data_IF_340550346990
#
_entry.id   IF_340550346990
#
_cell.length_a   1.000
_cell.length_b   1.000
_cell.length_c   1.000
_cell.angle_alpha   90.00
_cell.angle_beta   90.00
_cell.angle_gamma   90.00
#
_symmetry.space_group_name_H-M   'P 1'
#
loop_
_entity.id
_entity.type
_entity.pdbx_description
1 polymer ?
#
# COMPACT_ATOMS: atom_id res chain seq x y z
N UNK A 1 -21.59 7.76 -57.73
CA UNK A 1 -23.64 7.74 -57.74
C UNK A 1 -23.92 7.63 -56.83
N UNK A 2 -24.98 8.81 -56.59
CA UNK A 2 -25.72 8.80 -55.30
C UNK A 2 -26.58 7.34 -55.45
N UNK A 3 -27.50 7.23 -54.05
CA UNK A 3 -27.99 6.44 -53.89
C UNK A 3 -29.74 6.17 -54.91
N UNK A 4 -29.76 7.46 -54.89
CA UNK A 4 -31.15 7.73 -56.32
C UNK A 4 -30.77 7.25 -57.44
N UNK A 5 -29.40 7.13 -57.92
CA UNK A 5 -29.10 6.56 -58.82
C UNK A 5 -28.97 4.95 -59.25
N UNK A 6 -28.95 4.31 -58.22
CA UNK A 6 -28.97 2.83 -58.28
C UNK A 6 -30.26 2.23 -58.14
N UNK A 7 -31.27 1.53 -58.86
CA UNK A 7 -32.48 0.77 -58.34
C UNK A 7 -32.03 -0.66 -58.36
N UNK A 8 -31.38 -1.16 -57.14
CA UNK A 8 -31.39 -2.45 -57.60
C UNK A 8 -32.25 -3.18 -55.88
N UNK A 9 -33.28 -3.97 -56.65
CA UNK A 9 -34.68 -4.76 -56.32
C UNK A 9 -33.93 -5.77 -55.35
N UNK A 10 -33.01 -6.13 -55.61
CA UNK A 10 -31.79 -7.37 -54.54
C UNK A 10 -30.81 -6.92 -53.94
N UNK A 11 -30.60 -7.59 -52.89
CA UNK A 11 -29.21 -7.62 -52.23
C UNK A 11 -28.19 -7.63 -53.52
N UNK A 12 -27.28 -6.57 -53.42
CA UNK A 12 -26.07 -6.77 -54.62
C UNK A 12 -24.39 -6.18 -53.48
N UNK A 13 -23.53 -7.45 -54.11
CA UNK A 13 -22.55 -7.06 -53.45
C UNK A 13 -21.68 -5.93 -54.88
N UNK A 14 -20.68 -5.75 -54.54
CA UNK A 14 -19.69 -4.12 -54.81
C UNK A 14 -19.89 -4.45 -56.30
N UNK A 15 -19.46 -6.03 -56.58
CA UNK A 15 -19.34 -6.28 -57.86
C UNK A 15 -20.88 -6.60 -58.93
N UNK A 16 -21.61 -7.09 -58.21
CA UNK A 16 -23.16 -6.99 -58.88
C UNK A 16 -23.24 -5.51 -59.28
N UNK A 17 -23.44 -4.81 -58.26
CA UNK A 17 -23.87 -3.04 -58.05
C UNK A 17 -23.35 -2.66 -59.17
N UNK A 18 -22.01 -2.70 -59.25
CA UNK A 18 -20.89 -2.17 -60.80
C UNK A 18 -21.39 -2.47 -62.03
N UNK A 19 -21.81 -3.71 -62.68
CA UNK A 19 -22.65 -4.56 -63.25
C UNK A 19 -23.63 -3.91 -63.93
N UNK A 20 -24.66 -3.56 -62.80
CA UNK A 20 -25.71 -3.01 -62.87
C UNK A 20 -25.71 -1.39 -63.41
N UNK A 21 -25.07 -0.71 -62.70
CA UNK A 21 -24.38 0.20 -63.44
C UNK A 21 -24.12 0.39 -64.51
N UNK A 22 -22.64 -0.38 -65.12
CA UNK A 22 -22.22 -0.27 -66.30
C UNK A 22 -23.56 -0.42 -67.37
N UNK A 23 -24.45 -1.37 -66.95
CA UNK A 23 -25.17 -1.81 -68.18
C UNK A 23 -26.13 -1.08 -68.14
N UNK A 24 -26.36 -0.12 -67.02
CA UNK A 24 -27.76 1.25 -67.25
C UNK A 24 -26.71 2.01 -67.87
N UNK A 25 -25.47 2.60 -68.10
CA UNK A 25 -24.41 3.35 -68.49
C UNK A 25 -24.59 2.89 -70.23
N UNK A 26 -25.03 1.87 -70.19
CA UNK A 26 -24.78 1.11 -71.94
C UNK A 26 -23.71 0.22 -72.42
N UNK A 27 -23.06 0.19 -71.50
CA UNK A 27 -21.62 -0.10 -71.58
C UNK A 27 -21.76 -1.78 -72.14
N UNK A 28 -21.05 -2.39 -73.18
CA UNK A 28 -21.18 -3.94 -73.68
C UNK A 28 -20.08 -4.70 -72.44
N UNK A 29 -19.95 -5.68 -72.21
CA UNK A 29 -19.61 -6.40 -70.78
C UNK A 29 -20.21 -7.74 -70.66
N UNK A 30 -19.21 -8.89 -70.56
CA UNK A 30 -19.27 -10.28 -70.18
C UNK A 30 -19.14 -10.06 -68.15
N UNK A 31 -20.19 -10.68 -68.06
CA UNK A 31 -20.25 -11.09 -66.90
C UNK A 31 -20.10 -12.94 -66.30
N UNK A 32 -18.80 -13.24 -65.65
CA UNK A 32 -18.49 -14.57 -64.94
C UNK A 32 -18.20 -14.72 -64.01
N UNK A 33 -19.75 -15.52 -63.52
CA UNK A 33 -19.98 -16.37 -62.17
C UNK A 33 -19.83 -17.62 -61.88
N UNK A 34 -19.30 -17.90 -61.06
CA UNK A 34 -19.65 -19.45 -60.39
C UNK A 34 -20.94 -19.99 -60.47
N UNK A 35 -21.33 -21.17 -60.16
CA UNK A 35 -22.50 -21.73 -59.96
C UNK A 35 -22.89 -20.93 -58.05
N UNK A 36 -24.01 -20.84 -57.97
CA UNK A 36 -24.19 -19.83 -56.82
C UNK A 36 -24.18 -18.54 -56.35
N UNK A 37 -23.37 -17.76 -57.54
CA UNK A 37 -23.06 -16.34 -56.99
C UNK A 37 -23.99 -15.60 -57.36
N UNK A 38 -25.22 -15.86 -57.59
CA UNK A 38 -26.50 -14.71 -57.72
C UNK A 38 -26.81 -14.12 -59.11
N UNK A 39 -26.04 -15.35 -59.98
CA UNK A 39 -25.89 -14.73 -61.26
C UNK A 39 -27.86 -13.96 -62.26
N UNK A 40 -28.73 -14.90 -62.22
CA UNK A 40 -30.34 -14.57 -62.25
C UNK A 40 -30.96 -13.14 -60.88
N UNK A 41 -30.16 -12.99 -60.18
CA UNK A 41 -30.54 -12.04 -59.04
C UNK A 41 -29.50 -10.89 -59.93
N UNK A 42 -28.26 -10.59 -59.93
CA UNK A 42 -27.39 -10.13 -61.01
C UNK A 42 -28.81 -9.26 -61.96
N UNK A 43 -29.53 -10.50 -62.74
CA UNK A 43 -29.54 -9.85 -64.48
C UNK A 43 -30.55 -9.29 -63.73
N UNK A 44 -31.64 -9.81 -62.82
CA UNK A 44 -32.66 -8.66 -61.85
C UNK A 44 -32.46 -7.36 -61.97
N UNK A 45 -31.64 -7.29 -61.07
CA UNK A 45 -30.92 -5.92 -61.16
C UNK A 45 -30.59 -4.88 -61.81
N UNK A 46 -29.86 -5.72 -62.72
CA UNK A 46 -29.41 -4.71 -64.17
C UNK A 46 -30.55 -4.60 -64.77
N UNK A 47 -31.46 -5.57 -65.03
CA UNK A 47 -32.61 -5.01 -65.75
C UNK A 47 -33.53 -4.10 -65.08
N UNK A 48 -33.53 -3.74 -63.64
CA UNK A 48 -34.66 -3.13 -62.63
C UNK A 48 -33.48 -1.33 -63.07
N UNK A 49 -32.61 -1.28 -62.99
CA UNK A 49 -31.77 -0.45 -63.09
C UNK A 49 -31.30 0.14 -64.55
N UNK A 50 -31.64 -0.57 -65.86
CA UNK A 50 -31.49 -0.15 -66.77
C UNK A 50 -33.42 0.37 -66.83
N UNK A 51 -34.27 -0.21 -66.39
CA UNK A 51 -35.66 0.43 -66.78
C UNK A 51 -35.70 1.89 -66.10
N UNK A 52 -35.59 2.03 -64.74
CA UNK A 52 -35.45 3.21 -63.84
C UNK A 52 -34.52 4.61 -64.52
N UNK A 53 -33.19 4.26 -65.57
CA UNK A 53 -32.57 5.40 -66.54
C UNK A 53 -33.77 5.34 -67.23
N UNK A 54 -35.19 4.77 -67.46
CA UNK A 54 -35.73 4.72 -69.24
C UNK A 54 -35.06 3.77 -70.40
N UNK A 55 -34.42 3.12 -70.08
CA UNK A 55 -34.44 2.23 -71.27
C UNK A 55 -35.35 0.83 -71.54
N UNK A 56 -34.91 0.36 -72.49
CA UNK A 56 -35.87 -1.00 -73.09
C UNK A 56 -35.03 -1.97 -72.76
N UNK A 57 -35.37 -3.53 -72.12
CA UNK A 57 -34.49 -4.18 -71.97
C UNK A 57 -35.00 -5.81 -72.79
N UNK A 58 -34.17 -6.18 -73.48
CA UNK A 58 -34.78 -7.38 -74.20
C UNK A 58 -33.72 -8.42 -73.23
N UNK A 59 -34.38 -9.64 -72.65
CA UNK A 59 -33.50 -10.63 -72.07
C UNK A 59 -33.67 -11.80 -73.05
N UNK A 60 -32.89 -12.41 -73.45
CA UNK A 60 -32.40 -13.29 -73.77
C UNK A 60 -32.25 -14.63 -73.52
N UNK A 61 -32.77 -15.98 -73.16
CA UNK A 61 -31.52 -17.10 -72.67
C UNK A 61 -31.95 -18.55 -73.52
N UNK A 62 -31.01 -18.88 -73.23
CA UNK A 62 -31.27 -20.57 -73.82
C UNK A 62 -32.45 -21.33 -73.31
N UNK A 63 -32.89 -21.22 -72.21
CA UNK A 63 -33.52 -22.72 -71.49
C UNK A 63 -34.75 -21.31 -70.61
N UNK A 64 -35.73 -21.54 -71.04
CA UNK A 64 -36.91 -21.23 -70.28
C UNK A 64 -37.07 -20.96 -68.68
N UNK A 65 -36.47 -22.04 -68.43
CA UNK A 65 -36.13 -21.98 -66.93
C UNK A 65 -35.18 -20.73 -66.11
N UNK A 66 -34.34 -20.56 -66.70
CA UNK A 66 -33.64 -19.01 -66.58
C UNK A 66 -34.53 -17.87 -66.67
N UNK A 67 -35.38 -17.54 -67.74
CA UNK A 67 -36.21 -16.75 -68.49
C UNK A 67 -37.50 -16.50 -66.98
N UNK A 68 -38.12 -17.93 -66.54
CA UNK A 68 -39.07 -18.07 -65.43
C UNK A 68 -38.50 -17.63 -63.99
N UNK A 69 -37.02 -18.09 -63.91
CA UNK A 69 -36.39 -17.60 -62.72
C UNK A 69 -36.33 -15.42 -62.86
N UNK A 70 -36.26 -15.23 -63.82
CA UNK A 70 -35.46 -13.68 -63.78
C UNK A 70 -37.04 -13.22 -63.72
N UNK A 71 -37.61 -13.62 -64.28
CA UNK A 71 -39.44 -12.98 -64.62
C UNK A 71 -39.91 -13.10 -62.72
N UNK A 72 -40.36 -14.27 -62.43
CA UNK A 72 -40.64 -14.57 -60.93
C UNK A 72 -39.69 -13.51 -60.10
N UNK A 73 -38.53 -13.10 -60.36
CA UNK A 73 -38.06 -12.30 -59.43
C UNK A 73 -38.30 -10.78 -59.74
N UNK A 74 -38.22 -10.17 -60.56
CA UNK A 74 -39.00 -9.13 -61.12
C UNK A 74 -40.48 -8.71 -60.66
N UNK A 75 -41.31 -9.58 -61.04
CA UNK A 75 -42.72 -9.80 -60.25
C UNK A 75 -43.17 -9.76 -58.85
N UNK A 76 -42.27 -10.95 -58.19
CA UNK A 76 -42.11 -10.43 -56.86
C UNK A 76 -42.05 -9.19 -56.11
N UNK A 77 -41.47 -8.59 -57.20
CA UNK A 77 -40.45 -6.59 -56.66
C UNK A 77 -41.61 -5.84 -57.50
N UNK A 78 -42.81 -6.11 -57.78
CA UNK A 78 -43.53 -5.58 -58.20
C UNK A 78 -43.11 -4.93 -59.98
N UNK A 79 -42.44 -5.29 -60.47
CA UNK A 79 -42.04 -5.15 -61.75
C UNK A 79 -42.45 -5.98 -63.10
N UNK A 80 -43.48 -6.96 -62.32
CA UNK A 80 -44.33 -7.99 -63.60
C UNK A 80 -45.35 -7.49 -64.51
N UNK A 81 -45.79 -6.41 -64.13
CA UNK A 81 -46.54 -5.55 -64.87
C UNK A 81 -45.89 -4.94 -66.37
N UNK A 82 -44.65 -4.75 -65.46
CA UNK A 82 -43.73 -4.27 -66.96
C UNK A 82 -42.92 -4.96 -67.90
N UNK A 83 -43.07 -6.65 -66.93
CA UNK A 83 -42.93 -7.84 -68.25
C UNK A 83 -43.34 -8.08 -69.29
N UNK A 84 -42.55 -8.26 -70.53
CA UNK A 84 -43.69 -9.06 -71.54
C UNK A 84 -42.86 -10.12 -71.88
N UNK A 85 -43.84 -11.14 -71.72
CA UNK A 85 -42.72 -12.95 -72.12
C UNK A 85 -43.71 -12.90 -73.51
N UNK A 86 -42.47 -13.37 -73.97
CA UNK A 86 -42.33 -13.63 -75.74
C UNK A 86 -42.08 -14.85 -75.80
N UNK A 87 -43.35 -16.02 -75.26
CA UNK A 87 -42.96 -17.56 -75.91
C UNK A 87 -43.99 -17.34 -77.09
N UNK A 88 -43.73 -19.21 -78.05
CA UNK A 88 -43.88 -19.18 -79.14
C UNK A 88 -45.08 -19.98 -78.99
N UNK A 89 -46.76 -19.95 -79.08
CA UNK A 89 -48.06 -20.22 -79.97
C UNK A 89 -49.19 -19.51 -80.13
N UNK A 90 -50.34 -20.06 -80.99
CA UNK A 90 -51.24 -19.30 -80.90
C UNK A 90 -52.03 -18.91 -79.93
N UNK A 91 -52.00 -19.23 -78.87
CA UNK A 91 -52.01 -19.00 -77.57
C UNK A 91 -51.91 -18.02 -76.99
N UNK A 92 -51.10 -17.21 -77.28
CA UNK A 92 -50.07 -16.02 -76.39
C UNK A 92 -50.82 -14.42 -76.75
N UNK A 93 -51.82 -14.40 -77.89
CA UNK A 93 -52.02 -13.45 -78.30
C UNK A 93 -52.96 -12.53 -77.60
N UNK A 94 -54.45 -13.28 -76.59
CA UNK A 94 -54.98 -12.73 -75.52
C UNK A 94 -54.19 -12.60 -74.06
N UNK A 95 -53.44 -13.23 -73.99
CA UNK A 95 -52.42 -13.13 -73.05
C UNK A 95 -51.83 -11.58 -73.05
N UNK A 96 -50.84 -11.52 -74.09
CA UNK A 96 -50.27 -10.51 -74.95
C UNK A 96 -50.91 -9.57 -74.32
N UNK A 97 -52.16 -9.39 -75.16
CA UNK A 97 -52.87 -8.14 -75.14
C UNK A 97 -53.37 -7.57 -73.90
N UNK A 98 -53.71 -8.59 -72.90
CA UNK A 98 -53.88 -8.25 -71.30
C UNK A 98 -52.30 -7.83 -70.71
N UNK A 99 -51.39 -8.62 -70.95
CA UNK A 99 -50.83 -7.86 -70.08
C UNK A 99 -49.99 -6.25 -70.53
N UNK A 100 -50.42 -5.52 -72.24
CA UNK A 100 -50.19 -4.64 -72.56
C UNK A 100 -50.88 -3.90 -71.89
N UNK A 101 -52.42 -4.24 -71.29
CA UNK A 101 -53.43 -3.77 -71.11
C UNK A 101 -53.28 -3.32 -69.37
N UNK A 102 -52.43 -4.13 -68.40
CA UNK A 102 -52.49 -4.34 -67.26
C UNK A 102 -51.45 -2.94 -67.01
N UNK A 103 -50.41 -3.67 -68.23
CA UNK A 103 -48.78 -2.37 -68.11
C UNK A 103 -49.28 -0.58 -68.32
N UNK A 104 -50.30 -0.28 -69.29
CA UNK A 104 -51.03 0.86 -69.28
C UNK A 104 -52.01 1.37 -68.42
N UNK A 105 -52.97 0.72 -68.00
CA UNK A 105 -53.26 0.77 -66.64
C UNK A 105 -52.84 1.00 -64.89
N UNK A 106 -51.58 0.57 -65.06
CA UNK A 106 -50.46 0.39 -63.82
C UNK A 106 -49.84 1.76 -63.64
N UNK A 107 -50.03 2.80 -64.35
CA UNK A 107 -50.20 4.00 -63.94
C UNK A 107 -49.99 4.65 -62.48
N UNK A 108 -48.60 4.49 -61.74
CA UNK A 108 -48.48 4.31 -60.40
C UNK A 108 -47.89 5.59 -60.17
N UNK A 109 -48.79 6.79 -59.14
CA UNK A 109 -48.31 7.95 -58.67
C UNK A 109 -46.94 7.68 -57.75
N UNK A 110 -46.10 7.61 -57.91
CA UNK A 110 -44.69 7.63 -56.81
C UNK A 110 -44.91 8.82 -56.14
N UNK A 111 -44.87 9.08 -54.42
CA UNK A 111 -44.92 10.29 -53.55
C UNK A 111 -43.16 10.78 -53.66
N UNK A 112 -42.81 11.56 -54.80
CA UNK A 112 -41.35 11.59 -54.77
C UNK A 112 -41.02 12.30 -53.40
N UNK A 113 -41.87 13.00 -52.44
CA UNK A 113 -40.84 13.11 -51.16
C UNK A 113 -40.53 11.82 -50.72
N UNK A 114 -41.33 10.84 -50.31
CA UNK A 114 -40.75 9.81 -49.68
C UNK A 114 -39.46 8.98 -50.51
N UNK A 115 -39.16 9.32 -52.27
CA UNK A 115 -38.02 8.76 -52.30
C UNK A 115 -37.15 9.45 -52.18
N UNK A 116 -37.41 10.80 -52.01
CA UNK A 116 -35.97 11.92 -51.61
C UNK A 116 -35.36 11.96 -50.14
N UNK A 117 -36.53 11.61 -49.40
CA UNK A 117 -36.21 11.16 -48.06
C UNK A 117 -35.53 9.96 -47.72
N UNK A 118 -36.24 9.16 -48.27
CA UNK A 118 -35.31 7.51 -48.50
C UNK A 118 -34.02 7.44 -48.61
N UNK A 119 -33.77 8.23 -50.02
CA UNK A 119 -32.35 8.25 -50.47
C UNK A 119 -31.09 9.31 -49.57
N UNK A 120 -31.49 10.25 -49.35
CA UNK A 120 -30.82 11.12 -48.47
C UNK A 120 -30.52 10.12 -47.03
N UNK A 121 -31.55 10.01 -46.88
CA UNK A 121 -30.63 8.93 -45.28
C UNK A 121 -30.23 7.74 -45.43
N UNK A 122 -30.46 6.73 -46.85
CA UNK A 122 -29.25 6.07 -47.24
C UNK A 122 -27.85 7.07 -47.72
N UNK A 123 -27.48 8.30 -48.58
CA UNK A 123 -26.67 8.64 -48.56
C UNK A 123 -25.80 8.73 -46.96
N UNK A 124 -26.82 9.64 -45.84
CA UNK A 124 -26.14 9.89 -45.06
C UNK A 124 -25.35 8.66 -43.92
N UNK A 125 -25.92 7.37 -44.22
CA UNK A 125 -25.81 6.44 -43.70
C UNK A 125 -24.23 6.10 -44.37
N UNK A 126 -24.34 5.65 -45.60
CA UNK A 126 -22.76 4.97 -46.75
C UNK A 126 -22.02 6.12 -46.05
N UNK A 127 -22.33 7.59 -46.11
CA UNK A 127 -20.99 8.75 -46.25
C UNK A 127 -20.48 8.26 -44.73
N UNK A 128 -21.26 7.76 -43.39
CA UNK A 128 -21.09 8.12 -42.60
C UNK A 128 -19.80 6.54 -42.13
N UNK A 129 -20.47 5.36 -42.94
CA UNK A 129 -19.97 4.16 -42.72
C UNK A 129 -18.36 4.48 -43.53
N UNK A 130 -18.35 5.06 -44.79
CA UNK A 130 -16.97 5.12 -45.46
C UNK A 130 -16.03 6.62 -44.71
N UNK A 131 -17.00 7.18 -44.42
CA UNK A 131 -15.61 8.25 -43.37
C UNK A 131 -15.07 7.40 -42.35
N UNK A 132 -15.91 6.39 -41.71
CA UNK A 132 -15.39 5.80 -40.59
C UNK A 132 -14.26 4.44 -40.81
N UNK A 133 -14.42 3.95 -42.03
CA UNK A 133 -13.45 2.84 -43.00
C UNK A 133 -12.32 3.77 -43.16
N UNK A 134 -12.67 5.19 -43.79
CA UNK A 134 -11.34 6.19 -44.24
C UNK A 134 -10.62 6.40 -42.95
N UNK A 135 -11.26 6.59 -41.62
CA UNK A 135 -10.59 7.45 -40.24
C UNK A 135 -10.15 5.98 -39.49
N UNK A 136 -10.36 4.70 -40.14
CA UNK A 136 -9.76 3.73 -39.71
C UNK A 136 -8.33 3.17 -40.49
N UNK A 137 -8.46 3.81 -41.92
CA UNK A 137 -6.61 3.18 -42.84
C UNK A 137 -6.39 4.59 -42.96
N UNK A 138 -6.35 5.73 -42.12
CA UNK A 138 -6.01 6.98 -42.19
C UNK A 138 -4.59 6.66 -42.15
N UNK A 139 -3.56 6.84 -42.63
CA UNK A 139 -1.87 6.80 -42.32
C UNK A 139 -1.84 8.22 -41.54
N UNK A 140 -0.62 8.17 -40.14
CA UNK A 140 -0.60 9.08 -39.37
C UNK A 140 1.36 9.14 -39.57
N UNK A 141 1.72 10.45 -38.60
CA UNK A 141 3.10 10.90 -39.15
C UNK A 141 4.02 9.72 -38.73
N UNK A 142 3.32 8.58 -37.61
CA UNK A 142 4.60 7.61 -37.57
C UNK A 142 4.55 6.35 -38.51
N UNK A 143 3.49 6.85 -39.58
CA UNK A 143 3.92 5.53 -40.79
C UNK A 143 2.39 4.39 -40.15
N UNK A 144 1.63 4.26 -38.98
CA UNK A 144 0.72 3.68 -39.15
C UNK A 144 -0.71 4.28 -38.86
N UNK A 145 -1.88 2.97 -39.37
CA UNK A 145 -2.71 3.06 -38.91
C UNK A 145 -3.20 2.86 -38.06
N UNK A 146 -4.61 3.63 -37.31
CA UNK A 146 -5.53 2.99 -36.29
C UNK A 146 -5.47 1.59 -36.25
N UNK A 147 -6.37 0.47 -37.86
CA UNK A 147 -6.39 -0.35 -38.02
C UNK A 147 -5.38 -1.47 -37.32
N UNK A 148 -3.66 -1.06 -38.22
CA UNK A 148 -2.58 -1.67 -37.90
C UNK A 148 -2.12 -1.77 -36.63
N UNK A 149 -2.04 -0.35 -35.79
CA UNK A 149 -1.91 -0.83 -34.32
C UNK A 149 -2.95 -1.09 -33.97
N UNK A 150 -3.81 -1.28 -33.93
CA UNK A 150 -4.79 -1.67 -32.78
C UNK A 150 -4.77 -3.63 -33.15
N UNK A 151 -4.04 -3.79 -34.45
CA UNK A 151 -3.88 -5.49 -34.93
C UNK A 151 -2.74 -5.76 -34.15
N UNK A 152 -1.36 -5.07 -34.25
CA UNK A 152 -0.63 -5.09 -33.53
C UNK A 152 -0.64 -5.11 -31.52
N UNK A 153 -0.92 -4.03 -31.68
CA UNK A 153 -1.43 -4.09 -29.77
C UNK A 153 -2.38 -5.38 -29.36
N UNK A 154 -3.28 -6.32 -30.16
CA UNK A 154 -4.12 -7.20 -29.65
C UNK A 154 -3.62 -8.20 -29.66
N UNK A 155 -2.43 -8.71 -30.93
CA UNK A 155 -1.50 -9.80 -31.21
C UNK A 155 -1.00 -9.84 -30.26
N UNK A 156 -0.06 -8.96 -29.51
CA UNK A 156 0.82 -8.95 -28.82
C UNK A 156 0.55 -8.77 -27.13
N UNK A 157 -0.98 -8.76 -26.98
CA UNK A 157 -1.57 -8.47 -25.80
C UNK A 157 -1.08 -9.18 -24.23
N UNK A 158 -0.59 -10.36 -24.59
CA UNK A 158 0.12 -11.44 -23.37
C UNK A 158 1.46 -11.54 -23.11
N UNK A 159 2.28 -10.47 -24.47
CA UNK A 159 3.84 -10.83 -24.46
C UNK A 159 3.81 -9.46 -23.15
N UNK A 160 4.69 -9.52 -22.30
CA UNK A 160 5.42 -8.35 -21.11
C UNK A 160 6.23 -7.35 -22.26
N UNK A 161 5.34 -6.45 -21.75
CA UNK A 161 6.52 -5.18 -22.53
C UNK A 161 6.83 -3.81 -21.54
N UNK A 162 8.15 -3.04 -21.39
CA UNK A 162 7.98 -2.01 -20.48
C UNK A 162 7.07 -1.22 -21.14
N UNK A 163 6.20 -0.37 -20.08
CA UNK A 163 5.32 0.31 -20.78
C UNK A 163 5.77 1.80 -20.93
N UNK A 164 5.83 2.31 -22.07
CA UNK A 164 6.18 3.39 -22.65
C UNK A 164 5.39 4.32 -23.24
N UNK A 165 5.86 5.50 -22.88
CA UNK A 165 4.52 6.69 -23.03
C UNK A 165 4.92 8.00 -23.58
N UNK A 166 4.27 8.66 -24.40
CA UNK A 166 4.57 9.73 -25.38
C UNK A 166 3.76 10.79 -25.17
N UNK A 167 4.19 12.18 -25.11
CA UNK A 167 3.37 13.21 -24.37
C UNK A 167 2.37 13.79 -25.70
N UNK A 168 2.25 13.02 -27.00
CA UNK A 168 1.58 13.30 -28.10
C UNK A 168 1.02 11.99 -29.01
N UNK A 169 0.35 11.50 -29.67
CA UNK A 169 0.68 10.95 -31.06
C UNK A 169 1.55 11.18 -32.61
N UNK A 170 1.80 12.23 -32.41
CA UNK A 170 2.40 12.65 -33.25
C UNK A 170 3.98 12.84 -32.76
N UNK A 171 4.22 12.19 -31.61
CA UNK A 171 5.94 12.65 -31.35
C UNK A 171 6.70 11.71 -31.53
N UNK A 172 6.57 10.89 -32.71
CA UNK A 172 7.96 9.80 -33.57
C UNK A 172 7.12 10.02 -34.72
N UNK A 173 8.04 10.57 -35.55
CA UNK A 173 7.50 9.82 -37.09
C UNK A 173 7.66 8.21 -37.43
N UNK A 174 7.89 8.50 -38.99
CA UNK A 174 7.90 6.91 -38.66
C UNK A 174 9.56 6.51 -38.95
N UNK A 175 10.23 7.01 -39.04
CA UNK A 175 11.91 6.65 -38.82
C UNK A 175 12.40 6.91 -37.49
N UNK A 176 11.75 8.17 -36.86
CA UNK A 176 12.34 7.59 -35.13
C UNK A 176 11.11 6.01 -34.85
N UNK A 177 10.00 5.59 -34.71
CA UNK A 177 9.46 4.44 -35.07
C UNK A 177 10.23 3.22 -34.70
N UNK A 178 10.89 3.47 -36.45
CA UNK A 178 12.02 1.73 -36.74
C UNK A 178 13.06 2.34 -35.95
N UNK A 179 13.47 3.66 -35.91
CA UNK A 179 14.86 3.41 -34.85
C UNK A 179 14.92 2.78 -33.54
N UNK A 180 13.46 3.31 -33.11
CA UNK A 180 12.97 2.75 -31.81
C UNK A 180 12.83 1.41 -31.82
N UNK A 181 12.02 0.70 -32.76
CA UNK A 181 12.04 -1.04 -33.21
C UNK A 181 13.87 -1.54 -32.95
N UNK A 182 14.31 -0.80 -34.01
CA UNK A 182 15.64 -1.16 -33.74
C UNK A 182 16.51 -1.41 -32.27
N UNK A 183 16.50 -0.52 -32.14
CA UNK A 183 17.02 -0.13 -30.63
C UNK A 183 16.43 -1.31 -29.52
N UNK A 184 15.74 -1.33 -29.93
CA UNK A 184 14.30 -2.35 -28.76
C UNK A 184 14.87 -3.75 -29.15
N UNK A 185 15.30 -4.45 -30.09
CA UNK A 185 15.28 -5.26 -30.74
C UNK A 185 17.14 -5.67 -30.53
N UNK A 186 18.48 -4.62 -30.61
CA UNK A 186 19.13 -4.53 -30.21
C UNK A 186 19.63 -5.27 -28.72
N UNK A 187 18.81 -4.24 -27.97
CA UNK A 187 18.64 -4.61 -26.30
C UNK A 187 18.29 -5.80 -26.55
N UNK A 188 17.67 -6.38 -26.63
CA UNK A 188 16.51 -7.92 -26.69
C UNK A 188 17.56 -8.46 -27.02
N UNK A 189 18.81 -8.81 -28.33
CA UNK A 189 19.67 -9.80 -28.27
C UNK A 189 20.99 -9.56 -27.26
N UNK A 190 21.00 -8.21 -26.47
CA UNK A 190 21.92 -8.31 -25.76
C UNK A 190 21.75 -8.39 -24.32
N UNK A 191 20.52 -8.12 -24.23
CA UNK A 191 19.81 -8.99 -22.89
C UNK A 191 19.42 -10.33 -22.74
N UNK A 192 19.39 -11.13 -23.89
CA UNK A 192 19.33 -12.13 -24.04
C UNK A 192 20.85 -13.18 -24.02
N UNK A 193 21.80 -12.31 -23.90
CA UNK A 193 23.48 -13.10 -23.66
C UNK A 193 23.76 -12.32 -22.33
N UNK A 194 22.32 -12.02 -21.48
CA UNK A 194 23.26 -11.66 -19.73
C UNK A 194 22.77 -13.07 -19.33
N UNK A 195 23.68 -13.65 -18.25
CA UNK A 195 23.26 -14.57 -17.37
C UNK A 195 22.05 -13.57 -16.27
N UNK A 196 21.45 -14.06 -15.94
CA UNK A 196 20.79 -13.81 -14.87
C UNK A 196 21.21 -14.15 -13.71
N UNK A 197 22.42 -13.50 -12.70
CA UNK A 197 22.91 -14.21 -11.49
C UNK A 197 22.41 -14.17 -10.27
N UNK A 198 21.33 -15.07 -9.50
CA UNK A 198 21.14 -14.50 -8.46
C UNK A 198 21.81 -13.23 -7.16
N UNK A 199 23.14 -13.86 -6.77
CA UNK A 199 24.47 -12.89 -6.62
C UNK A 199 24.19 -11.21 -6.62
N UNK A 200 23.99 -11.52 -8.12
CA UNK A 200 24.08 -9.95 -8.58
C UNK A 200 22.57 -8.86 -8.49
N UNK A 201 21.70 -9.25 -7.35
CA UNK A 201 20.71 -8.75 -7.44
C UNK A 201 21.34 -7.90 -6.46
N UNK A 202 22.19 -7.28 -5.42
CA UNK A 202 22.64 -6.59 -4.43
C UNK A 202 23.76 -5.59 -5.07
N UNK A 203 23.76 -5.68 -6.66
CA UNK A 203 24.44 -5.00 -7.01
C UNK A 203 23.60 -3.87 -8.04
N UNK A 204 23.75 -2.91 -7.86
CA UNK A 204 22.75 -1.77 -9.10
C UNK A 204 23.96 -0.53 -9.45
N UNK A 205 24.65 -1.24 -10.48
CA UNK A 205 25.86 0.13 -11.06
C UNK A 205 25.79 0.06 -12.58
N UNK A 206 25.96 1.04 -13.28
CA UNK A 206 25.76 1.05 -14.74
C UNK A 206 27.07 1.08 -15.30
N UNK A 207 28.23 1.37 -14.56
CA UNK A 207 29.32 1.10 -14.85
C UNK A 207 30.30 0.26 -13.98
N UNK A 208 31.08 -0.66 -14.92
CA UNK A 208 31.94 -1.20 -14.61
C UNK A 208 33.87 -0.83 -14.72
N UNK A 209 34.50 -0.61 -13.30
CA UNK A 209 35.91 -0.40 -13.62
C UNK A 209 36.76 -1.03 -12.90
N UNK A 210 38.37 -1.77 -12.77
CA UNK A 210 38.91 -2.60 -11.85
C UNK A 210 38.66 -2.21 -10.42
N UNK A 211 38.90 -0.87 -10.33
CA UNK A 211 39.14 -0.41 -8.69
C UNK A 211 37.65 -0.55 -8.39
N UNK A 212 36.56 -0.02 -9.14
CA UNK A 212 35.31 0.03 -8.48
C UNK A 212 35.15 -2.16 -8.18
N UNK A 213 35.60 -2.53 -8.73
CA UNK A 213 35.45 -4.55 -8.74
C UNK A 213 36.06 -4.81 -7.66
N UNK A 214 37.47 -4.22 -6.96
CA UNK A 214 38.29 -4.41 -6.11
C UNK A 214 37.44 -4.18 -4.96
N UNK A 215 36.76 -2.82 -4.51
CA UNK A 215 36.06 -2.17 -3.76
C UNK A 215 34.05 -2.74 -3.30
N UNK A 216 34.26 -3.38 -4.43
CA UNK A 216 32.93 -4.34 -4.12
C UNK A 216 33.67 -5.62 -3.27
N UNK A 217 34.82 -6.48 -3.54
CA UNK A 217 34.87 -7.49 -3.09
C UNK A 217 35.40 -7.16 -1.99
N UNK A 218 36.24 -6.08 -1.53
CA UNK A 218 36.75 -5.86 -0.56
C UNK A 218 35.37 -5.92 0.39
N UNK A 219 34.69 -5.05 0.30
CA UNK A 219 33.25 -4.80 1.09
C UNK A 219 32.81 -5.63 1.26
N UNK A 220 32.51 -7.02 0.25
CA UNK A 220 31.92 -8.00 0.45
C UNK A 220 32.67 -9.01 1.32
N UNK A 221 33.38 -8.63 1.46
CA UNK A 221 34.41 -9.78 2.88
C UNK A 221 34.24 -9.36 3.85
N UNK A 222 34.25 -7.79 4.11
CA UNK A 222 33.93 -7.06 4.99
C UNK A 222 33.07 -7.54 5.96
N UNK A 223 31.95 -7.17 4.99
CA UNK A 223 30.33 -8.02 5.11
C UNK A 223 29.57 -9.61 5.90
N UNK A 224 31.05 -10.34 4.86
CA UNK A 224 31.06 -11.18 5.51
C UNK A 224 31.23 -12.20 6.61
N UNK A 225 32.31 -11.48 6.74
CA UNK A 225 33.35 -12.02 8.08
C UNK A 225 32.46 -10.75 9.54
N UNK A 226 31.91 -9.84 9.15
CA UNK A 226 30.88 -8.99 10.36
C UNK A 226 29.37 -9.80 10.53
N UNK A 227 28.91 -10.74 9.51
CA UNK A 227 28.12 -11.14 9.46
C UNK A 227 27.78 -12.71 10.28
N UNK A 228 28.86 -13.84 10.26
CA UNK A 228 29.69 -14.31 10.58
C UNK A 228 29.87 -14.12 12.43
N UNK A 229 30.36 -13.00 12.75
CA UNK A 229 30.55 -12.79 14.09
C UNK A 229 29.04 -12.43 14.81
N UNK A 230 28.59 -11.75 14.23
CA UNK A 230 27.20 -11.36 14.48
C UNK A 230 26.12 -12.80 14.85
N UNK A 231 26.49 -13.58 13.99
CA UNK A 231 25.79 -14.64 14.39
C UNK A 231 26.28 -15.19 15.94
N UNK A 232 27.87 -15.46 15.46
CA UNK A 232 28.15 -16.21 17.19
C UNK A 232 28.09 -15.40 17.81
N UNK A 233 27.92 -14.11 17.92
CA UNK A 233 27.75 -13.29 19.14
C UNK A 233 26.58 -13.02 19.35
N UNK A 234 25.30 -13.87 18.75
CA UNK A 234 24.10 -13.50 18.64
C UNK A 234 23.63 -15.12 19.33
N UNK A 235 24.12 -16.07 18.92
CA UNK A 235 23.76 -17.14 19.49
C UNK A 235 24.45 -17.64 21.03
N UNK A 236 25.76 -16.90 21.10
CA UNK A 236 26.10 -16.61 22.77
C UNK A 236 25.46 -16.21 23.90
N UNK A 237 25.11 -14.74 22.85
CA UNK A 237 23.82 -14.17 23.73
C UNK A 237 22.66 -14.85 24.02
N UNK A 238 21.83 -15.86 23.59
CA UNK A 238 20.74 -16.04 23.21
C UNK A 238 21.06 -17.56 24.49
N UNK A 239 22.19 -17.93 24.31
CA UNK A 239 22.68 -18.85 25.32
C UNK A 239 22.64 -18.42 26.56
N UNK A 240 23.32 -17.28 26.58
CA UNK A 240 23.48 -16.29 28.01
C UNK A 240 22.30 -15.98 28.92
N UNK A 241 21.13 -15.73 27.95
CA UNK A 241 19.95 -15.45 28.23
C UNK A 241 18.89 -16.45 28.38
N UNK A 242 19.54 -18.01 28.24
CA UNK A 242 18.55 -19.16 28.73
C UNK A 242 17.59 -19.89 27.15
N UNK A 243 18.23 -18.99 26.34
CA UNK A 243 17.55 -19.44 24.60
C UNK A 243 18.36 -20.10 24.05
N UNK A 244 17.90 -21.22 23.13
CA UNK A 244 18.65 -22.00 22.31
C UNK A 244 19.07 -20.90 20.89
N UNK A 245 20.25 -21.43 20.47
CA UNK A 245 21.28 -21.17 19.39
C UNK A 245 20.33 -21.05 17.80
N UNK A 246 20.55 -20.16 17.05
CA UNK A 246 19.57 -20.59 16.03
C UNK A 246 20.18 -20.37 14.82
N UNK A 247 21.86 -19.70 15.30
CA UNK A 247 22.20 -18.97 13.93
C UNK A 247 22.38 -18.11 13.22
N UNK A 248 20.65 -17.19 12.79
CA UNK A 248 19.71 -16.55 11.92
C UNK A 248 19.00 -15.70 13.07
N UNK A 249 18.63 -14.76 12.85
CA UNK A 249 17.59 -14.25 13.39
C UNK A 249 16.86 -12.95 11.82
N UNK A 250 15.41 -13.02 12.08
CA UNK A 250 14.81 -11.66 11.68
C UNK A 250 15.43 -9.99 11.90
N UNK A 251 15.19 -9.66 10.99
CA UNK A 251 15.39 -8.07 11.53
C UNK A 251 15.07 -7.47 12.39
N UNK A 252 13.44 -7.65 13.03
CA UNK A 252 12.72 -7.45 13.62
C UNK A 252 13.30 -8.21 15.22
N UNK A 253 13.91 -9.64 15.06
CA UNK A 253 14.21 -10.33 16.09
C UNK A 253 15.82 -9.63 16.57
N UNK A 254 16.45 -9.13 15.43
CA UNK A 254 17.70 -8.79 16.11
C UNK A 254 17.59 -7.49 16.76
N UNK A 255 16.48 -6.95 16.27
CA UNK A 255 16.19 -5.53 16.80
C UNK A 255 15.85 -5.46 18.17
N UNK A 256 14.67 -6.00 18.66
CA UNK A 256 14.23 -6.37 20.02
C UNK A 256 14.96 -6.96 20.95
N UNK A 257 16.07 -7.89 20.39
CA UNK A 257 17.39 -8.46 21.18
C UNK A 257 18.26 -7.61 21.78
N UNK A 258 18.68 -6.25 20.92
CA UNK A 258 19.26 -5.78 20.51
C UNK A 258 18.92 -4.16 21.42
N UNK A 259 17.58 -3.92 21.76
CA UNK A 259 17.06 -3.09 22.86
C UNK A 259 16.80 -4.57 24.14
N UNK A 260 16.75 -5.34 24.12
CA UNK A 260 17.41 -6.32 25.40
C UNK A 260 18.52 -5.91 26.01
N UNK A 261 19.27 -6.51 25.05
CA UNK A 261 20.67 -6.40 25.11
C UNK A 261 21.41 -4.88 25.80
N UNK A 262 21.13 -4.19 25.43
CA UNK A 262 20.80 -2.75 25.98
C UNK A 262 20.61 -2.43 27.23
N UNK A 263 19.36 -2.31 27.40
CA UNK A 263 18.44 -2.83 28.43
C UNK A 263 19.13 -3.75 29.65
N UNK A 264 19.25 -4.34 29.33
CA UNK A 264 20.60 -5.26 30.25
C UNK A 264 21.86 -4.56 30.67
N UNK A 265 22.88 -4.57 29.50
CA UNK A 265 23.89 -3.40 29.93
C UNK A 265 23.31 -2.38 30.64
N UNK A 266 22.21 -1.44 30.10
CA UNK A 266 22.39 -0.01 31.01
C UNK A 266 21.92 -0.53 32.70
N UNK A 267 21.18 -1.39 33.20
CA UNK A 267 20.90 -1.96 34.63
C UNK A 267 22.17 -2.76 35.02
N UNK A 268 23.82 -2.27 34.67
CA UNK A 268 24.85 -3.14 35.33
C UNK A 268 24.69 -1.94 36.51
N UNK A 269 25.28 -2.63 37.75
CA UNK A 269 25.70 -1.97 39.17
C UNK A 269 24.04 -2.01 39.89
N UNK A 270 22.85 -2.52 39.35
CA UNK A 270 21.64 -1.97 39.99
C UNK A 270 21.23 -3.55 40.35
N UNK A 271 20.53 -3.57 41.71
CA UNK A 271 19.40 -4.37 41.57
C UNK A 271 18.26 -4.84 40.96
N UNK A 272 18.21 -4.59 39.92
CA UNK A 272 16.22 -4.53 39.08
C UNK A 272 15.50 -5.64 38.95
N UNK A 273 15.34 -5.95 39.98
CA UNK A 273 14.86 -7.65 40.31
C UNK A 273 13.15 -7.09 40.99
N UNK A 274 13.11 -5.98 41.08
CA UNK A 274 11.61 -5.15 41.21
C UNK A 274 11.00 -4.93 39.80
N UNK A 275 11.52 -5.62 38.68
CA UNK A 275 10.90 -5.87 37.00
C UNK A 275 10.23 -7.13 37.75
N UNK A 276 9.67 -7.70 38.19
CA UNK A 276 9.20 -8.97 38.47
C UNK A 276 8.11 -8.98 39.75
N UNK A 277 8.00 -7.42 40.07
CA UNK A 277 6.96 -7.39 40.78
C UNK A 277 5.72 -7.30 40.87
N UNK A 278 4.73 -8.08 41.76
CA UNK A 278 3.12 -7.85 41.11
C UNK A 278 2.76 -6.90 40.50
N UNK A 279 3.04 -5.81 41.55
CA UNK A 279 2.70 -4.62 42.00
C UNK A 279 2.98 -3.62 40.99
N UNK A 280 4.18 -3.96 40.14
CA UNK A 280 5.08 -3.32 39.44
C UNK A 280 3.96 -1.77 38.69
N UNK A 281 2.96 -1.78 37.63
CA UNK A 281 2.22 -0.85 37.42
C UNK A 281 2.22 0.50 38.60
N UNK A 282 1.73 0.17 39.65
CA UNK A 282 1.53 1.25 40.86
C UNK A 282 2.83 1.70 41.36
N UNK A 283 4.28 1.08 41.15
CA UNK A 283 5.16 1.29 41.92
C UNK A 283 5.46 2.58 41.14
N UNK A 284 5.53 3.26 40.10
CA UNK A 284 5.56 4.64 39.95
C UNK A 284 4.69 5.64 40.85
N UNK A 285 3.48 5.81 41.03
CA UNK A 285 2.56 6.46 41.53
C UNK A 285 3.02 6.37 42.95
N UNK A 286 3.36 5.53 43.79
CA UNK A 286 4.02 4.95 45.20
C UNK A 286 5.19 5.94 45.31
N UNK A 287 5.69 6.05 44.09
CA UNK A 287 7.46 6.65 44.23
C UNK A 287 6.80 8.36 44.19
N UNK A 288 6.14 8.88 43.65
CA UNK A 288 5.36 10.06 43.47
C UNK A 288 5.13 10.45 45.07
N UNK A 289 4.32 9.86 45.09
CA UNK A 289 3.64 9.99 46.91
C UNK A 289 4.56 9.88 47.57
N UNK A 290 5.96 8.73 48.02
CA UNK A 290 6.45 9.14 48.67
C UNK A 290 7.59 10.44 48.32
N UNK A 291 7.75 10.97 47.62
CA UNK A 291 8.46 11.90 46.72
C UNK A 291 8.02 13.35 47.44
N UNK A 292 6.71 13.30 47.57
CA UNK A 292 6.04 14.43 48.18
C UNK A 292 5.87 14.40 49.63
N UNK A 293 5.34 12.87 50.07
CA UNK A 293 6.34 12.88 51.74
C UNK A 293 6.83 13.77 52.05
N UNK A 294 7.79 13.17 52.04
CA UNK A 294 9.53 13.54 51.95
C UNK A 294 9.67 15.15 51.54
N UNK A 295 9.27 15.43 50.80
CA UNK A 295 9.52 16.84 50.30
C UNK A 295 8.44 17.38 51.22
N UNK A 296 7.28 17.38 51.86
CA UNK A 296 6.72 18.01 53.02
C UNK A 296 6.98 17.98 53.96
N UNK A 297 7.68 16.30 54.24
CA UNK A 297 8.26 17.05 55.79
C UNK A 297 9.70 17.31 56.10
N UNK A 298 10.15 17.38 55.16
CA UNK A 298 11.48 18.10 55.13
C UNK A 298 11.22 19.83 55.32
N UNK A 299 10.10 19.76 54.55
CA UNK A 299 9.91 21.45 54.46
C UNK A 299 9.31 21.98 56.02
N UNK A 300 8.16 20.88 56.27
CA UNK A 300 8.25 21.29 57.76
C UNK A 300 8.74 21.22 58.60
N UNK A 301 10.05 20.72 58.66
CA UNK A 301 10.96 20.71 59.44
C UNK A 301 11.95 21.71 59.67
N UNK A 302 11.79 22.35 58.51
CA UNK A 302 12.54 23.49 57.77
C UNK A 302 11.77 24.83 58.58
N UNK A 303 10.30 24.59 58.48
CA UNK A 303 9.32 26.00 58.58
C UNK A 303 9.08 25.70 60.22
N UNK A 304 9.24 24.73 61.36
CA UNK A 304 9.37 25.35 62.58
C UNK A 304 10.24 26.24 63.57
N UNK A 305 9.18 26.83 64.48
CA UNK A 305 10.35 27.74 64.93
C UNK A 305 11.31 27.06 65.71
N UNK A 306 11.51 25.90 65.90
CA UNK A 306 12.69 25.28 66.86
C UNK A 306 12.83 23.95 66.55
N UNK A 307 13.76 23.90 67.07
CA UNK A 307 14.58 22.17 66.55
C UNK A 307 14.18 21.35 67.21
N UNK A 308 13.53 20.12 66.90
CA UNK A 308 13.28 19.75 67.87
C UNK A 308 13.96 17.97 67.39
N UNK A 309 14.01 17.05 68.24
CA UNK A 309 14.29 15.54 68.38
C UNK A 309 13.68 14.98 67.12
N UNK A 310 14.42 14.49 66.47
CA UNK A 310 13.67 13.47 65.43
C UNK A 310 12.88 12.51 66.07
N UNK A 311 13.62 11.53 66.98
CA UNK A 311 13.00 10.61 67.59
C UNK A 311 12.27 10.90 68.75
N UNK A 312 12.19 12.45 69.69
CA UNK A 312 10.97 12.87 69.94
C UNK A 312 9.77 13.32 69.27
N UNK A 313 10.21 13.56 68.26
CA UNK A 313 8.97 14.07 67.59
C UNK A 313 7.85 12.72 67.11
N UNK A 314 8.39 11.79 66.89
CA UNK A 314 7.99 10.41 67.07
C UNK A 314 6.71 10.20 67.90
N UNK A 315 7.07 10.29 69.29
CA UNK A 315 6.55 10.22 71.00
C UNK A 315 5.52 11.18 71.42
N UNK A 316 5.76 12.45 70.44
CA UNK A 316 5.01 13.36 71.17
C UNK A 316 3.37 13.13 70.58
N UNK A 317 2.83 13.55 71.82
CA UNK A 317 1.47 12.98 71.69
C UNK A 317 0.54 14.34 71.17
N UNK A 318 0.88 14.85 69.81
CA UNK A 318 0.33 16.21 69.29
C UNK A 318 -1.24 16.47 69.51
N UNK A 319 -1.71 15.54 69.09
CA UNK A 319 -3.17 15.81 69.50
C UNK A 319 -3.83 15.98 70.72
N UNK A 320 -2.99 15.06 72.27
CA UNK A 320 -3.03 15.62 73.35
C UNK A 320 -2.55 17.37 73.75
N UNK A 321 -1.64 17.63 73.16
CA UNK A 321 -1.07 19.13 73.38
C UNK A 321 -2.06 19.95 72.62
N UNK A 322 -2.22 19.68 71.67
CA UNK A 322 -3.18 20.19 70.45
C UNK A 322 -4.44 21.11 71.01
N UNK A 323 -4.77 19.61 71.61
CA UNK A 323 -6.05 20.24 72.92
C UNK A 323 -5.77 20.88 73.74
N UNK A 324 -4.98 20.46 74.58
CA UNK A 324 -4.50 21.36 75.85
C UNK A 324 -4.33 22.56 75.39
N UNK A 325 -4.05 23.01 74.12
CA UNK A 325 -3.68 24.39 73.69
C UNK A 325 -4.80 25.16 73.48
N UNK A 326 -5.36 24.40 72.45
CA UNK A 326 -7.08 25.06 72.17
C UNK A 326 -7.73 25.30 73.49
N UNK A 327 -8.11 24.31 74.18
CA UNK A 327 -8.66 24.73 76.01
C UNK A 327 -8.06 26.01 76.19
N UNK A 328 -6.63 25.99 76.41
CA UNK A 328 -5.94 27.14 76.91
C UNK A 328 -6.24 28.49 76.22
N UNK A 329 -6.31 28.26 74.82
CA UNK A 329 -6.88 29.70 73.60
C UNK A 329 -7.88 30.29 73.88
N UNK A 330 -9.26 29.22 74.55
CA UNK A 330 -10.72 29.22 74.56
C UNK A 330 -10.87 29.73 76.13
N UNK A 331 -9.73 29.45 77.14
CA UNK A 331 -10.07 30.06 78.93
C UNK A 331 -10.33 31.84 78.66
N UNK A 332 -10.80 31.92 79.92
CA UNK A 332 -11.01 33.33 80.23
C UNK A 332 -9.48 33.59 80.59
N UNK A 333 -9.20 35.24 80.47
CA UNK A 333 -8.23 36.12 81.08
C UNK A 333 -7.93 35.86 83.07
N UNK A 334 -7.20 35.52 83.78
CA UNK A 334 -5.82 35.07 83.45
C UNK A 334 -5.63 33.52 82.92
N UNK A 335 -6.60 32.59 83.56
CA UNK A 335 -6.00 31.02 83.13
C UNK A 335 -5.76 31.11 82.25
N UNK A 336 -5.75 31.57 80.68
CA UNK A 336 -5.61 31.21 79.06
C UNK A 336 -3.87 31.44 79.19
N UNK A 337 -3.34 32.16 79.44
CA UNK A 337 -2.18 33.16 79.52
C UNK A 337 -0.97 31.88 80.38
N UNK A 338 -1.66 31.48 81.37
CA UNK A 338 -1.16 29.82 82.30
C UNK A 338 -0.98 28.93 81.80
N UNK A 339 -2.28 28.77 81.03
CA UNK A 339 -2.32 27.71 80.29
C UNK A 339 -1.54 26.84 78.83
N UNK A 340 -1.58 28.55 78.27
CA UNK A 340 -0.52 28.50 77.24
C UNK A 340 1.07 28.17 77.60
N UNK A 341 1.24 28.74 78.50
CA UNK A 341 2.89 28.72 79.50
C UNK A 341 3.05 27.83 79.34
N UNK A 342 1.87 26.52 79.90
CA UNK A 342 2.06 25.43 80.77
C UNK A 342 2.22 24.52 79.01
N UNK A 343 1.54 24.67 77.90
CA UNK A 343 1.78 24.02 76.65
C UNK A 343 2.98 24.25 76.57
N UNK A 344 3.29 25.65 76.23
CA UNK A 344 4.80 25.98 75.27
C UNK A 344 5.73 24.92 76.90
N UNK A 345 5.99 25.63 77.42
CA UNK A 345 6.65 24.69 78.79
C UNK A 345 7.10 22.96 78.16
N UNK A 346 5.77 22.61 77.97
CA UNK A 346 5.76 21.07 77.60
C UNK A 346 6.31 20.26 76.15
N UNK A 347 5.99 21.48 75.29
CA UNK A 347 6.86 21.47 73.46
C UNK A 347 8.26 21.73 74.08
N UNK A 348 8.67 22.85 74.74
CA UNK A 348 9.98 22.96 74.99
C UNK A 348 10.96 21.83 75.56
N UNK A 349 10.03 21.40 76.20
CA UNK A 349 11.01 20.01 76.75
C UNK A 349 11.32 18.71 75.70
N UNK A 350 10.76 18.86 74.27
CA UNK A 350 11.54 18.22 73.27
C UNK A 350 12.29 19.04 72.47
N UNK A 351 12.43 20.13 72.97
CA UNK A 351 13.17 21.02 71.49
C UNK A 351 14.52 21.18 72.31
N UNK A 352 15.39 21.07 71.19
CA UNK A 352 16.90 20.68 71.29
C UNK A 352 17.53 22.43 71.13
N UNK A 353 17.46 23.10 70.46
CA UNK A 353 17.50 24.40 69.96
C UNK A 353 16.31 25.82 69.57
N UNK A 354 16.33 26.43 69.60
CA UNK A 354 15.32 27.90 70.04
C UNK A 354 14.31 27.84 70.65
N UNK A 355 13.11 28.43 70.57
CA UNK A 355 12.28 28.58 71.37
C UNK A 355 10.73 28.02 70.97
N UNK A 356 10.09 26.92 71.59
CA UNK A 356 9.06 26.67 70.88
C UNK A 356 8.01 27.69 70.64
N UNK A 357 7.36 27.56 69.20
CA UNK A 357 5.76 28.65 69.49
C UNK A 357 4.90 27.32 68.85
N UNK A 358 3.61 26.56 70.44
CA UNK A 358 2.38 25.72 70.31
C UNK A 358 2.02 26.40 69.07
N UNK A 359 1.45 27.45 68.52
CA UNK A 359 0.44 28.23 67.63
C UNK A 359 1.23 27.74 65.86
N UNK A 360 2.03 27.74 65.65
CA UNK A 360 2.70 27.37 64.65
C UNK A 360 3.10 26.16 64.82
N UNK A 361 4.41 25.61 66.09
CA UNK A 361 4.93 23.89 65.84
C UNK A 361 3.89 22.83 65.67
N UNK A 362 3.09 23.12 66.79
CA UNK A 362 2.03 22.05 66.74
C UNK A 362 1.24 21.70 65.39
N UNK A 363 1.00 22.40 64.30
CA UNK A 363 0.37 21.96 62.75
C UNK A 363 1.64 21.31 62.24
N UNK A 364 2.50 22.14 62.16
CA UNK A 364 3.45 21.52 61.38
C UNK A 364 4.48 20.20 62.22
N UNK A 365 4.53 19.76 63.27
CA UNK A 365 4.39 18.74 64.01
C UNK A 365 3.47 17.59 63.97
N UNK A 366 2.26 17.72 63.39
CA UNK A 366 1.20 17.23 63.21
C UNK A 366 1.53 16.73 61.62
N UNK A 367 1.64 17.49 60.84
CA UNK A 367 1.64 17.48 59.80
C UNK A 367 3.41 16.43 59.00
N UNK A 368 4.50 16.81 60.03
CA UNK A 368 5.08 15.80 60.00
C UNK A 368 5.19 14.79 60.63
N UNK A 369 4.01 14.00 61.76
CA UNK A 369 3.79 12.82 61.68
C UNK A 369 3.08 11.98 60.76
N UNK A 370 1.99 12.65 60.20
CA UNK A 370 1.13 12.34 59.13
C UNK A 370 2.31 11.89 57.48
N UNK A 371 3.19 12.73 57.76
CA UNK A 371 3.82 12.25 56.24
C UNK A 371 4.73 11.38 56.65
N UNK A 372 4.82 11.12 57.78
CA UNK A 372 6.09 10.02 58.39
C UNK A 372 5.49 8.56 58.25
N UNK A 373 3.92 8.69 58.86
CA UNK A 373 2.79 7.40 58.31
C UNK A 373 2.77 6.84 57.00
N UNK A 374 2.79 8.18 56.21
CA UNK A 374 2.67 8.55 55.18
C UNK A 374 3.48 7.48 54.20
N UNK A 375 5.09 7.70 54.81
CA UNK A 375 6.34 6.98 53.85
C UNK A 375 6.69 6.03 54.36
N UNK A 376 5.81 5.62 55.82
CA UNK A 376 6.05 4.01 56.25
C UNK A 376 4.96 3.19 55.93
N UNK A 377 4.00 3.74 55.36
CA UNK A 377 3.05 2.83 54.70
C UNK A 377 3.45 2.73 53.11
N UNK A 378 4.05 3.27 52.67
CA UNK A 378 4.18 2.98 51.52
C UNK A 378 4.92 1.84 50.27
N UNK A 379 4.32 1.19 49.64
CA UNK A 379 4.23 0.21 49.08
C UNK A 379 5.74 -0.11 49.03
N UNK A 380 6.39 0.79 48.56
CA UNK A 380 8.03 0.43 48.41
C UNK A 380 8.68 -0.30 49.74
N UNK A 381 8.24 0.37 50.65
CA UNK A 381 8.73 -0.04 51.75
C UNK A 381 8.74 -1.72 51.67
N UNK A 382 9.87 -2.38 52.66
CA UNK A 382 10.40 -3.70 52.21
C UNK A 382 10.81 -4.78 50.68
N UNK A 383 10.32 -3.52 49.76
CA UNK A 383 11.10 -3.92 48.42
C UNK A 383 12.33 -3.89 48.11
N UNK A 384 13.08 -4.83 47.28
CA UNK A 384 14.41 -4.26 47.04
C UNK A 384 14.89 -3.43 45.94
N UNK A 385 14.78 -2.05 46.70
CA UNK A 385 14.92 -1.03 45.58
C UNK A 385 15.87 0.57 46.86
N UNK A 386 16.22 0.00 47.71
CA UNK A 386 17.16 1.10 48.76
C UNK A 386 15.80 1.68 49.20
N UNK A 387 14.41 1.09 49.66
CA UNK A 387 13.85 2.20 50.32
C UNK A 387 14.51 2.08 51.93
N UNK A 388 14.58 3.61 52.05
CA UNK A 388 15.56 3.68 53.49
C UNK A 388 14.46 5.28 54.88
N UNK A 389 13.44 4.80 54.66
CA UNK A 389 12.05 5.95 55.10
C UNK A 389 12.33 6.94 54.88
N UNK A 390 12.61 8.15 55.66
CA UNK A 390 12.61 9.81 54.81
C UNK A 390 14.17 9.73 54.67
N UNK A 391 14.96 9.51 54.98
CA UNK A 391 16.17 9.25 54.18
C UNK A 391 16.56 9.03 52.89
N UNK A 392 15.19 7.81 52.27
CA UNK A 392 15.23 7.44 50.73
C UNK A 392 15.73 8.17 49.81
N UNK A 393 16.34 7.72 49.00
CA UNK A 393 16.90 8.43 47.63
C UNK A 393 16.05 8.56 46.62
N UNK A 394 14.95 9.25 45.99
CA UNK A 394 13.96 9.29 45.43
C UNK A 394 14.69 8.88 44.09
N UNK A 395 15.28 9.97 43.75
CA UNK A 395 15.75 9.69 42.51
C UNK A 395 16.69 8.40 42.26
N UNK A 396 17.03 7.87 43.02
CA UNK A 396 17.89 6.61 42.55
C UNK A 396 16.58 5.57 42.58
N UNK A 397 15.39 5.81 43.18
CA UNK A 397 14.50 4.73 42.96
C UNK A 397 14.14 4.76 41.60
N UNK A 398 13.70 6.20 41.23
CA UNK A 398 13.68 6.22 40.05
C UNK A 398 14.06 5.63 38.76
N UNK A 399 15.37 6.41 38.92
CA UNK A 399 16.47 5.43 37.95
C UNK A 399 16.04 3.77 37.61
N UNK A 400 16.30 3.12 39.08
CA UNK A 400 15.55 1.57 39.27
C UNK A 400 14.73 1.30 38.62
N UNK A 401 13.87 2.08 39.13
CA UNK A 401 11.95 2.34 37.74
C UNK A 401 12.11 1.78 36.58
N UNK A 402 13.15 2.98 36.48
CA UNK A 402 13.13 3.58 34.80
C UNK A 402 13.72 2.54 34.04
N UNK A 403 14.90 1.59 34.53
CA UNK A 403 15.41 0.31 33.91
C UNK A 403 14.64 -0.67 34.15
N UNK A 404 14.09 -0.89 34.94
CA UNK A 404 13.26 -1.71 35.00
C UNK A 404 12.04 -1.94 34.53
N UNK A 405 11.73 -0.80 33.94
CA UNK A 405 10.08 -0.55 32.96
C UNK A 405 10.90 -1.09 31.63
N UNK A 406 11.81 -0.32 31.25
CA UNK A 406 12.56 -0.33 30.14
C UNK A 406 13.16 -2.07 29.23
N UNK A 407 13.55 -2.98 30.85
CA UNK A 407 13.76 -4.45 30.63
C UNK A 407 12.44 -4.79 30.36
N UNK A 408 11.07 -5.03 31.08
CA UNK A 408 10.30 -4.80 31.08
C UNK A 408 9.66 -5.42 29.42
N UNK A 409 9.72 -4.00 28.87
CA UNK A 409 9.27 -3.92 27.48
C UNK A 409 10.07 -4.92 26.47
N UNK A 410 11.23 -4.85 26.94
CA UNK A 410 12.13 -5.63 25.88
C UNK A 410 12.18 -7.30 26.32
N UNK A 411 11.71 -7.68 26.96
CA UNK A 411 12.01 -8.85 27.59
C UNK A 411 10.67 -9.90 26.92
N UNK A 412 9.86 -9.29 26.04
CA UNK A 412 9.06 -9.17 25.38
C UNK A 412 9.23 -9.60 23.77
N UNK A 413 10.10 -10.75 23.72
CA UNK A 413 10.49 -11.07 22.57
C UNK A 413 9.33 -11.51 20.90
N UNK A 414 9.71 -10.87 20.32
CA UNK A 414 8.55 -11.56 19.22
C UNK A 414 8.69 -13.21 18.85
N UNK A 415 7.69 -13.59 18.85
CA UNK A 415 7.63 -15.13 18.23
C UNK A 415 8.14 -15.63 19.56
N UNK A 416 8.24 -15.59 20.18
CA UNK A 416 8.51 -16.19 21.64
C UNK A 416 7.36 -16.77 22.45
N UNK A 417 7.86 -18.21 22.46
CA UNK A 417 6.87 -19.30 23.04
C UNK A 417 6.60 -19.18 24.41
N UNK A 418 5.86 -20.13 25.11
CA UNK A 418 5.61 -19.70 26.62
C UNK A 418 6.76 -20.09 27.50
N UNK A 419 7.54 -21.75 26.83
CA UNK A 419 8.61 -22.36 27.63
C UNK A 419 9.49 -21.48 27.28
N UNK A 420 10.15 -21.11 26.47
CA UNK A 420 11.47 -20.04 26.10
C UNK A 420 10.92 -18.80 27.08
N UNK A 421 9.95 -17.98 27.13
CA UNK A 421 9.67 -16.88 28.00
C UNK A 421 9.98 -17.53 29.35
N UNK A 422 9.79 -18.83 29.71
CA UNK A 422 10.27 -19.36 31.43
C UNK A 422 11.77 -19.44 31.45
N UNK A 423 11.87 -19.59 30.04
CA UNK A 423 13.54 -19.98 30.21
C UNK A 423 14.27 -19.07 30.16
N UNK A 424 13.90 -18.16 29.75
CA UNK A 424 14.25 -16.69 29.57
C UNK A 424 14.27 -15.77 31.03
N UNK A 425 13.23 -15.46 31.85
CA UNK A 425 13.28 -15.55 33.12
C UNK A 425 13.90 -16.15 34.00
N UNK A 426 14.29 -17.30 33.60
CA UNK A 426 15.08 -17.93 35.11
C UNK A 426 16.52 -18.10 34.57
N UNK A 427 16.66 -17.68 33.59
CA UNK A 427 18.42 -17.62 33.38
C UNK A 427 18.17 -16.05 33.89
N UNK A 428 17.75 -15.30 33.46
CA UNK A 428 17.89 -13.77 33.62
C UNK A 428 17.76 -13.14 35.48
N UNK A 429 16.96 -13.92 35.62
CA UNK A 429 16.41 -13.03 37.37
C UNK A 429 17.50 -12.80 38.05
N UNK A 430 18.68 -13.91 37.85
CA UNK A 430 19.40 -14.01 39.25
C UNK A 430 20.56 -13.02 38.91
N UNK A 431 21.02 -12.72 37.75
CA UNK A 431 22.17 -11.52 37.28
C UNK A 431 20.80 -9.98 37.72
N UNK A 432 19.63 -10.40 37.13
CA UNK A 432 19.21 -8.76 37.91
C UNK A 432 19.70 -8.64 38.87
N UNK A 433 19.23 -9.05 40.05
CA UNK A 433 19.64 -9.25 41.73
C UNK A 433 20.73 -8.69 42.22
N UNK A 434 21.64 -9.25 41.39
CA UNK A 434 22.91 -8.93 42.18
C UNK A 434 23.33 -8.00 41.98
N UNK A 435 22.82 -7.25 40.92
CA UNK A 435 23.97 -6.12 39.92
C UNK A 435 24.77 -6.29 39.00
N UNK A 436 25.43 -7.53 39.32
CA UNK A 436 26.96 -7.68 39.13
C UNK A 436 27.13 -7.55 37.82
N UNK A 437 27.97 -6.68 37.86
CA UNK A 437 28.95 -6.20 36.47
C UNK A 437 29.15 -7.01 35.39
N UNK A 438 29.71 -8.13 36.20
CA UNK A 438 30.12 -9.51 35.44
C UNK A 438 29.55 -10.79 34.99
N UNK A 439 28.55 -10.41 34.99
CA UNK A 439 27.68 -11.64 34.82
C UNK A 439 27.86 -12.06 33.56
N UNK A 440 27.70 -13.30 32.67
CA UNK A 440 28.26 -13.58 31.62
C UNK A 440 27.21 -13.71 30.74
N UNK A 441 25.94 -12.94 30.78
CA UNK A 441 24.94 -12.69 29.98
C UNK A 441 25.04 -11.33 29.83
N UNK A 442 25.67 -10.48 30.88
CA UNK A 442 26.01 -8.97 30.22
C UNK A 442 27.40 -8.61 29.60
N UNK A 443 28.03 -9.90 29.25
CA UNK A 443 28.95 -9.86 28.59
C UNK A 443 28.89 -9.96 27.06
N UNK A 444 27.68 -11.26 27.27
CA UNK A 444 26.94 -11.45 25.80
C UNK A 444 26.34 -10.51 25.41
N UNK A 445 25.43 -9.91 25.88
CA UNK A 445 24.71 -8.54 25.45
C UNK A 445 25.88 -7.62 24.79
N UNK A 446 26.89 -7.35 25.46
CA UNK A 446 27.82 -6.26 25.05
C UNK A 446 28.54 -6.32 23.50
N UNK A 447 28.99 -8.03 23.70
CA UNK A 447 29.57 -8.76 22.29
C UNK A 447 28.28 -8.73 20.86
N UNK A 448 27.56 -8.88 21.37
CA UNK A 448 25.94 -8.86 20.67
C UNK A 448 25.92 -7.65 20.13
N UNK A 449 25.85 -6.63 21.05
CA UNK A 449 25.57 -5.05 20.55
C UNK A 449 26.73 -4.55 19.80
N UNK A 450 28.44 -4.83 20.10
CA UNK A 450 29.23 -4.57 19.46
C UNK A 450 29.74 -5.07 17.88
N UNK A 451 29.49 -6.47 17.73
CA UNK A 451 29.02 -7.30 16.58
C UNK A 451 27.93 -6.85 15.80
N UNK A 452 26.95 -6.21 15.73
CA UNK A 452 25.86 -5.63 15.81
C UNK A 452 25.66 -4.35 15.18
N UNK A 453 26.71 -3.07 15.65
CA UNK A 453 26.87 -2.28 14.93
C UNK A 453 28.21 -2.32 14.14
N UNK A 454 28.59 -3.18 14.12
CA UNK A 454 29.98 -3.37 12.94
C UNK A 454 29.36 -4.29 11.70
N UNK A 455 28.36 -4.89 11.85
CA UNK A 455 28.08 -5.38 10.64
C UNK A 455 27.19 -4.10 10.60
N UNK A 456 26.13 -3.79 11.08
CA UNK A 456 25.39 -2.20 10.08
C UNK A 456 27.06 -1.21 8.96
N UNK A 457 28.29 -1.32 9.83
CA UNK A 457 28.89 -0.43 9.02
C UNK A 457 29.54 -0.85 8.22
N UNK A 458 29.62 -2.43 8.13
CA UNK A 458 30.46 -3.30 7.26
C UNK A 458 29.02 -2.83 6.10
N UNK A 459 27.55 -3.29 6.49
CA UNK A 459 26.72 -3.14 5.13
C UNK A 459 26.77 -1.95 4.74
N UNK A 460 26.59 -0.43 5.45
CA UNK A 460 27.00 0.36 4.62
C UNK A 460 28.30 0.54 3.74
N UNK A 461 29.24 0.12 4.38
CA UNK A 461 30.25 -0.29 3.72
C UNK A 461 30.44 -0.28 2.15
N UNK A 462 29.59 -1.72 1.80
CA UNK A 462 29.50 -2.56 0.87
C UNK A 462 28.33 -1.67 0.37
N UNK A 463 27.35 -0.96 0.94
CA UNK A 463 26.09 -0.77 -0.10
C UNK A 463 27.14 0.26 -0.72
N UNK A 464 28.20 1.36 -0.54
CA UNK A 464 28.26 3.10 -1.52
C UNK A 464 29.31 1.96 -3.18
N UNK A 465 29.92 0.36 -2.87
CA UNK A 465 30.17 0.12 -3.89
C UNK A 465 28.83 -0.45 -5.27
N UNK A 466 28.25 -1.11 -4.17
CA UNK A 466 27.34 -2.17 -4.86
C UNK A 466 26.20 -1.00 -5.12
N UNK A 467 26.09 0.02 -5.01
CA UNK A 467 24.55 0.97 -5.71
C UNK A 467 23.67 1.29 -4.92
N UNK A 468 23.52 -0.08 -3.76
CA UNK A 468 22.53 -0.28 -3.08
C UNK A 468 23.01 -0.74 -1.85
N UNK A 469 21.84 -1.18 -0.61
CA UNK A 469 22.24 -1.51 0.08
C UNK A 469 21.58 -3.18 0.02
N UNK A 470 21.87 -4.17 1.13
CA UNK A 470 21.16 -5.40 1.11
C UNK A 470 20.29 -4.98 1.83
N UNK A 471 19.56 -6.16 1.28
CA UNK A 471 18.20 -5.72 1.89
C UNK A 471 18.13 -6.96 2.44
N UNK A 472 17.45 -7.11 3.34
CA UNK A 472 16.73 -8.27 4.63
C UNK A 472 15.64 -8.61 2.88
N UNK A 473 15.80 -10.09 2.55
CA UNK A 473 15.10 -10.73 2.11
C UNK A 473 13.58 -10.55 2.59
N UNK A 474 12.32 -9.79 2.66
CA UNK A 474 11.16 -10.84 2.81
C UNK A 474 11.28 -11.78 2.25
N UNK A 475 11.50 -12.39 2.77
CA UNK A 475 10.76 -13.94 2.69
C UNK A 475 9.34 -13.71 1.99
N UNK A 476 9.20 -13.39 0.90
CA UNK A 476 7.66 -14.20 0.79
C UNK A 476 7.49 -15.49 0.41
#
# INVERSE_FOLDING_TARGET
YAPSDMVLLLPADSSQTAASLAAAEGRDFVIIGPPGTGKSQTIANMIANCLSVGKTVLFVAEKTAALDVVYRRLREHGLGAHCLELHSSKADRRNFLTQLRISWESGVRVDAAEWIAINERLRVRRDELNAYVEALHRHHVNGLTPYLALGIALKNKRQHAPRLSWPSRDSHDEANRLALEHIAAETGLAFQSVEMRSVLRLIDVTEWTSGWQDNLLEGAKTLKNASEVLATALDAFLVSIGLRAKGDASKAELEALRKLAAALQDSAGYDVSIVFDRDFAQLRGALATLNEAIGDYRKSRKDLSARYDEAAVARIRVEDIEQQWQQAASAFWPNSQLGKRKVQKLLQGYVTEGVADPQHDLLLLRLMQDRRATVEANILSGKPIGFAALDTDTHRIDQILSMAERLRQTLRLPGLGTEDFKALLQATAPSLRSGAADSTMRYGAARFLAASAAFEAAKTQFAIPAGKPPSWAEHD
#
